data_IF_670029824025
#
_entry.id   IF_670029824025
#
_cell.length_a   1.000
_cell.length_b   1.000
_cell.length_c   1.000
_cell.angle_alpha   90.00
_cell.angle_beta   90.00
_cell.angle_gamma   90.00
#
_symmetry.space_group_name_H-M   'P 1'
#
loop_
_entity.id
_entity.type
_entity.pdbx_description
1 polymer ?
#
# COMPACT_ATOMS: atom_id res chain seq x y z
N UNK A 1 10.21 6.16 7.66
CA UNK A 1 9.53 6.49 6.33
C UNK A 1 7.79 6.42 6.69
N UNK A 2 7.39 7.42 6.65
CA UNK A 2 5.97 6.93 7.08
C UNK A 2 5.36 6.40 5.41
N UNK A 3 4.17 5.15 5.97
CA UNK A 3 3.50 4.67 4.85
C UNK A 3 1.68 3.98 5.53
N UNK A 4 0.87 4.27 4.47
CA UNK A 4 -0.10 3.32 4.87
C UNK A 4 -0.02 2.46 3.86
N UNK A 5 -0.38 1.30 5.11
CA UNK A 5 -0.14 -0.24 5.17
C UNK A 5 -1.29 -0.56 5.53
N UNK A 6 -1.81 -1.90 4.19
CA UNK A 6 -2.94 -2.96 4.65
C UNK A 6 -2.07 -3.73 5.57
N UNK A 7 -2.57 -3.50 6.83
CA UNK A 7 -1.33 -4.33 8.31
C UNK A 7 -1.96 -5.91 8.05
N UNK A 8 -3.43 -6.55 7.48
CA UNK A 8 -3.46 -7.95 7.86
C UNK A 8 -5.11 -7.70 7.38
N UNK A 9 -5.88 -9.01 7.48
CA UNK A 9 -6.89 -9.36 6.07
C UNK A 9 -8.17 -8.70 7.61
N UNK A 10 -8.84 -7.95 6.75
CA UNK A 10 -9.98 -7.10 7.16
C UNK A 10 -10.39 -5.75 6.99
N UNK A 11 -11.37 -4.52 7.07
CA UNK A 11 -11.24 -3.49 6.83
C UNK A 11 -10.77 -2.30 7.19
N UNK A 12 -10.46 -1.35 6.77
CA UNK A 12 -9.20 -0.45 7.31
C UNK A 12 -7.82 -0.28 7.14
N UNK A 13 -6.84 0.05 7.41
CA UNK A 13 -5.65 0.64 6.69
C UNK A 13 -4.43 1.41 8.16
N UNK A 14 -3.34 1.50 8.08
CA UNK A 14 -2.70 1.61 9.40
C UNK A 14 -1.74 2.84 8.82
N UNK A 15 -1.38 3.84 9.26
CA UNK A 15 -0.51 4.58 9.15
C UNK A 15 0.82 3.98 9.77
N UNK A 16 1.75 3.69 9.55
CA UNK A 16 2.87 3.27 9.95
C UNK A 16 4.46 4.11 9.16
N UNK A 17 5.34 3.50 10.47
CA UNK A 17 6.65 3.99 10.31
C UNK A 17 7.41 2.35 9.54
N UNK A 18 8.15 2.92 8.19
CA UNK A 18 8.53 1.87 7.85
C UNK A 18 9.85 1.85 7.44
N UNK A 19 11.01 1.08 7.24
CA UNK A 19 12.33 1.34 6.84
C UNK A 19 12.27 1.90 5.05
N UNK A 20 13.30 2.79 4.98
CA UNK A 20 13.31 3.18 3.67
C UNK A 20 13.91 1.96 2.71
N UNK A 21 13.59 2.00 1.90
CA UNK A 21 13.45 0.92 1.08
C UNK A 21 15.41 1.12 0.38
N UNK A 22 15.93 0.31 0.30
CA UNK A 22 17.31 0.34 -0.23
C UNK A 22 17.15 0.00 -1.59
N UNK A 23 17.53 0.48 -3.36
CA UNK A 23 17.81 0.16 -4.37
C UNK A 23 18.71 -0.96 -4.33
N UNK A 24 18.27 -1.87 -5.42
CA UNK A 24 19.17 -2.70 -5.78
C UNK A 24 19.89 -2.44 -7.59
N UNK A 25 20.71 -3.35 -7.99
CA UNK A 25 20.83 -3.19 -9.25
C UNK A 25 19.77 -2.64 -9.99
N UNK A 26 19.99 -1.85 -11.28
CA UNK A 26 18.96 -1.34 -11.74
C UNK A 26 17.35 -0.82 -11.40
N UNK A 27 17.42 -0.70 -10.63
CA UNK A 27 16.55 0.02 -9.96
C UNK A 27 16.36 1.17 -9.04
N UNK A 28 15.16 2.28 -9.01
CA UNK A 28 15.45 3.74 -8.66
C UNK A 28 14.70 3.81 -7.19
N UNK A 29 15.37 4.65 -5.98
CA UNK A 29 15.03 5.04 -4.53
C UNK A 29 13.99 6.61 -5.25
N UNK A 30 12.68 6.34 -5.17
CA UNK A 30 11.71 7.95 -5.58
C UNK A 30 11.05 8.02 -3.99
N UNK A 31 11.68 9.41 -4.13
CA UNK A 31 11.13 10.30 -2.97
C UNK A 31 9.35 10.95 -3.68
N UNK A 32 8.52 10.09 -3.69
CA UNK A 32 7.45 10.60 -3.64
C UNK A 32 6.51 11.67 -2.69
N UNK A 33 6.40 12.71 -3.70
CA UNK A 33 5.83 13.98 -2.78
C UNK A 33 4.79 14.40 -3.28
N UNK A 34 3.86 13.58 -3.73
CA UNK A 34 2.36 13.58 -3.77
C UNK A 34 1.68 12.04 -4.52
N UNK A 35 0.49 11.96 -3.59
CA UNK A 35 -0.20 10.60 -4.26
C UNK A 35 -1.45 10.78 -4.73
N UNK A 36 -2.34 9.99 -5.60
CA UNK A 36 -3.93 10.23 -5.57
C UNK A 36 -4.10 8.65 -5.12
N UNK A 37 -5.72 8.81 -4.67
CA UNK A 37 -6.49 7.68 -4.35
C UNK A 37 -7.31 7.82 -5.80
N UNK A 38 -7.76 6.28 -6.15
CA UNK A 38 -8.99 5.83 -6.70
C UNK A 38 -9.85 4.80 -6.16
N UNK A 39 -10.45 4.70 -7.35
CA UNK A 39 -11.62 2.92 -7.00
C UNK A 39 -10.64 1.10 -6.06
N UNK A 40 -10.06 1.10 -6.75
CA UNK A 40 -8.65 0.32 -6.17
C UNK A 40 -8.41 0.53 -4.97
N UNK A 41 -7.76 1.83 -4.64
CA UNK A 41 -7.60 2.07 -3.29
C UNK A 41 -8.70 1.82 -2.14
N UNK A 42 -9.62 2.20 -2.65
CA UNK A 42 -11.47 1.89 -1.48
C UNK A 42 -11.39 0.49 -1.40
N UNK A 43 -11.37 -0.57 -2.48
CA UNK A 43 -11.43 -1.60 -2.41
C UNK A 43 -10.49 -2.24 -1.28
N UNK A 44 -9.27 -1.89 -1.90
CA UNK A 44 -8.15 -2.70 -0.25
C UNK A 44 -8.82 -1.81 1.09
N UNK A 45 -9.33 -0.58 0.74
CA UNK A 45 -9.48 -0.20 2.45
C UNK A 45 -10.74 -0.92 2.94
N UNK A 46 -11.61 -1.10 2.09
CA UNK A 46 -13.04 -1.60 3.18
C UNK A 46 -12.66 -3.14 2.83
N UNK A 47 -11.34 -3.88 2.30
CA UNK A 47 -11.42 -5.41 2.25
C UNK A 47 -13.08 -6.31 1.61
N UNK A 48 -13.55 -5.73 0.51
CA UNK A 48 -14.78 -6.23 0.16
C UNK A 48 -13.99 -7.45 -0.74
N UNK A 49 -14.75 -7.90 -1.65
CA UNK A 49 -15.36 -9.32 -2.00
C UNK A 49 -14.03 -9.22 -3.36
N UNK A 50 -13.88 -8.08 -3.80
CA UNK A 50 -12.69 -7.71 -4.90
C UNK A 50 -11.16 -7.05 -4.33
N UNK A 51 -11.44 -6.36 -3.01
CA UNK A 51 -10.26 -6.24 -2.57
C UNK A 51 -9.65 -7.21 -1.71
N UNK A 52 -10.20 -8.56 -1.26
CA UNK A 52 -9.88 -9.78 -0.69
C UNK A 52 -9.43 -11.20 -1.73
N UNK A 53 -9.99 -10.84 -2.85
CA UNK A 53 -9.48 -11.60 -4.14
C UNK A 53 -8.34 -11.42 -4.91
N UNK A 54 -8.17 -10.08 -5.16
CA UNK A 54 -6.64 -9.23 -5.92
C UNK A 54 -5.35 -8.78 -4.96
N UNK A 55 -5.94 -8.81 -3.49
CA UNK A 55 -5.08 -8.15 -2.49
C UNK A 55 -4.93 -9.01 -1.01
N UNK A 56 -4.97 -10.48 -1.14
CA UNK A 56 -4.62 -11.20 -0.34
C UNK A 56 -3.71 -11.41 0.59
N UNK A 57 -2.17 -10.75 0.01
CA UNK A 57 -1.20 -10.51 0.56
C UNK A 57 -1.18 -9.34 1.68
N UNK A 58 -1.06 -9.64 2.69
CA UNK A 58 -0.47 -8.69 4.00
C UNK A 58 0.51 -8.92 4.58
N UNK A 59 0.97 -8.12 4.90
CA UNK A 59 1.00 -6.76 5.27
C UNK A 59 1.64 -5.97 3.49
N UNK A 60 1.57 -4.69 3.37
CA UNK A 60 1.04 -4.19 2.10
C UNK A 60 1.41 -2.99 2.39
N UNK A 61 2.26 -2.11 1.58
CA UNK A 61 2.02 -0.63 1.37
C UNK A 61 1.85 -0.43 -0.27
N UNK A 62 0.33 -0.19 -0.46
CA UNK A 62 -0.13 0.00 -1.67
C UNK A 62 -0.04 1.66 -2.50
N UNK A 63 -0.67 1.95 -2.96
CA UNK A 63 -0.87 3.09 -3.72
C UNK A 63 -0.18 2.89 -5.13
N UNK A 64 -0.25 3.40 -6.39
CA UNK A 64 -0.12 3.73 -7.40
C UNK A 64 -0.22 4.88 -8.13
N UNK A 65 -0.79 5.66 -8.02
CA UNK A 65 -0.91 7.19 -8.57
C UNK A 65 -0.23 8.00 -7.82
#
# INVERSE_FOLDING_TARGET
MRALVKAGPGPGLELREVAVPVPGPGQLLIRVLAASICGTDIHIERWDDWGQTNFAVTPMVFGHE
#
